data_IF_886661811207
#
_entry.id   IF_886661811207
#
_cell.length_a   1.000
_cell.length_b   1.000
_cell.length_c   1.000
_cell.angle_alpha   90.00
_cell.angle_beta   90.00
_cell.angle_gamma   90.00
#
_symmetry.space_group_name_H-M   'P 1'
#
loop_
_entity.id
_entity.type
_entity.pdbx_description
1 polymer ?
#
# COMPACT_ATOMS: atom_id res chain seq x y z
N UNK A 1 -29.33 -26.95 -42.44
CA UNK A 1 -29.28 -28.54 -40.78
C UNK A 1 -28.30 -29.24 -41.53
N UNK A 2 -27.33 -29.38 -41.26
CA UNK A 2 -26.04 -30.03 -41.71
C UNK A 2 -25.82 -31.54 -40.93
N UNK A 3 -26.18 -32.53 -40.61
CA UNK A 3 -25.98 -33.47 -39.82
C UNK A 3 -25.19 -34.49 -40.91
N UNK A 4 -23.95 -34.85 -40.41
CA UNK A 4 -23.04 -35.34 -40.72
C UNK A 4 -22.34 -36.91 -39.76
N UNK A 5 -22.72 -37.53 -40.38
CA UNK A 5 -22.32 -39.01 -39.44
C UNK A 5 -20.46 -39.45 -40.16
N UNK A 6 -19.63 -39.16 -39.68
CA UNK A 6 -18.36 -39.66 -40.33
C UNK A 6 -17.74 -41.20 -39.32
N UNK A 7 -17.71 -41.93 -40.56
CA UNK A 7 -17.11 -43.42 -39.77
C UNK A 7 -15.71 -43.41 -40.31
N UNK A 8 -14.72 -43.88 -40.25
CA UNK A 8 -13.55 -43.53 -40.36
C UNK A 8 -13.06 -44.99 -40.96
N UNK A 9 -12.96 -45.74 -42.07
CA UNK A 9 -12.58 -46.66 -42.57
C UNK A 9 -11.24 -46.92 -42.87
N UNK A 10 -10.41 -46.09 -43.45
CA UNK A 10 -9.07 -46.06 -43.85
C UNK A 10 -8.29 -45.26 -43.79
N UNK A 11 -6.85 -45.35 -43.36
CA UNK A 11 -6.05 -44.02 -42.55
C UNK A 11 -5.70 -43.09 -44.24
N UNK A 12 -6.25 -43.05 -45.41
CA UNK A 12 -6.18 -42.09 -46.25
C UNK A 12 -6.56 -40.58 -46.25
N UNK A 13 -7.36 -40.42 -45.61
CA UNK A 13 -8.24 -38.98 -45.00
C UNK A 13 -7.54 -38.39 -43.60
N UNK A 14 -6.34 -37.77 -43.99
CA UNK A 14 -6.01 -36.93 -43.02
C UNK A 14 -6.82 -35.71 -42.30
N UNK A 15 -7.88 -35.17 -42.04
CA UNK A 15 -8.95 -34.27 -42.18
C UNK A 15 -9.77 -34.16 -40.91
N UNK A 16 -9.61 -35.35 -40.25
CA UNK A 16 -10.16 -35.61 -38.85
C UNK A 16 -9.55 -35.84 -37.85
N UNK A 17 -9.31 -35.62 -37.03
CA UNK A 17 -8.70 -35.55 -35.88
C UNK A 17 -9.31 -37.32 -35.08
N UNK A 18 -10.00 -38.29 -35.50
CA UNK A 18 -10.12 -39.26 -35.71
C UNK A 18 -9.14 -40.69 -35.73
N UNK A 19 -9.80 -41.02 -34.72
CA UNK A 19 -8.94 -42.63 -34.81
C UNK A 19 -9.80 -43.48 -35.87
N UNK A 20 -9.25 -44.65 -36.83
CA UNK A 20 -9.72 -45.76 -37.99
C UNK A 20 -10.62 -46.32 -36.75
N UNK A 21 -12.30 -46.84 -37.04
CA UNK A 21 -13.08 -47.23 -36.37
C UNK A 21 -13.67 -46.63 -35.24
N UNK A 22 -13.43 -45.19 -34.92
CA UNK A 22 -14.24 -44.68 -34.29
C UNK A 22 -15.27 -43.93 -35.06
N UNK A 23 -16.68 -43.68 -34.76
CA UNK A 23 -17.16 -43.36 -34.89
C UNK A 23 -17.92 -41.89 -34.13
N UNK A 24 -17.45 -40.37 -35.21
CA UNK A 24 -17.76 -39.44 -34.12
C UNK A 24 -19.64 -38.42 -35.07
N UNK A 25 -20.28 -38.25 -34.10
CA UNK A 25 -21.33 -37.44 -35.08
C UNK A 25 -21.16 -36.15 -34.84
N UNK A 26 -21.40 -35.77 -35.68
CA UNK A 26 -21.19 -33.58 -35.74
C UNK A 26 -22.64 -33.43 -36.11
N UNK A 27 -23.13 -31.90 -35.48
CA UNK A 27 -24.43 -31.03 -35.78
C UNK A 27 -23.86 -30.06 -35.51
N UNK A 28 -23.41 -29.52 -37.22
CA UNK A 28 -23.10 -28.22 -37.31
C UNK A 28 -21.85 -27.77 -36.80
N UNK A 29 -21.28 -28.89 -36.70
CA UNK A 29 -19.34 -28.70 -36.36
C UNK A 29 -19.34 -28.58 -34.35
N UNK A 30 -20.35 -29.11 -33.91
CA UNK A 30 -20.31 -29.46 -32.40
C UNK A 30 -20.39 -30.84 -32.30
N UNK A 31 -19.12 -31.94 -32.07
CA UNK A 31 -18.80 -33.17 -31.76
C UNK A 31 -19.87 -33.70 -30.56
N UNK A 32 -21.01 -34.01 -30.83
CA UNK A 32 -21.66 -34.90 -30.25
C UNK A 32 -21.33 -36.32 -30.00
N UNK A 33 -21.48 -36.64 -28.31
CA UNK A 33 -21.20 -38.04 -27.87
C UNK A 33 -22.23 -38.85 -28.07
N UNK A 34 -21.68 -39.89 -28.85
CA UNK A 34 -22.86 -40.68 -28.98
C UNK A 34 -23.67 -41.38 -27.32
N UNK A 35 -22.56 -41.70 -26.91
CA UNK A 35 -22.10 -42.99 -25.43
C UNK A 35 -23.56 -41.89 -24.43
N UNK A 36 -23.31 -40.87 -25.05
CA UNK A 36 -24.00 -40.07 -23.74
C UNK A 36 -25.28 -39.53 -24.35
N UNK A 37 -25.35 -39.55 -25.47
CA UNK A 37 -26.88 -38.60 -25.93
C UNK A 37 -28.18 -39.55 -25.96
N UNK A 38 -29.24 -38.87 -25.23
CA UNK A 38 -30.46 -39.72 -25.00
C UNK A 38 -31.20 -38.85 -26.72
N UNK A 39 -32.22 -39.77 -26.80
CA UNK A 39 -33.15 -38.68 -27.92
C UNK A 39 -33.96 -37.37 -28.34
N UNK A 40 -34.08 -37.76 -26.42
CA UNK A 40 -34.93 -36.31 -26.06
C UNK A 40 -33.74 -35.26 -25.71
N UNK A 41 -32.79 -35.38 -25.45
CA UNK A 41 -31.45 -34.61 -25.03
C UNK A 41 -31.05 -34.49 -27.24
N UNK A 42 -30.85 -35.36 -27.56
CA UNK A 42 -30.80 -34.52 -29.31
C UNK A 42 -31.65 -33.86 -29.58
N UNK A 43 -33.15 -34.31 -29.58
CA UNK A 43 -34.02 -32.88 -29.71
C UNK A 43 -34.14 -31.92 -29.40
N UNK A 44 -33.36 -31.73 -27.68
CA UNK A 44 -33.71 -30.02 -27.08
C UNK A 44 -32.01 -29.31 -28.25
N UNK A 45 -31.62 -30.18 -28.58
CA UNK A 45 -30.12 -30.10 -29.16
C UNK A 45 -30.39 -28.96 -30.41
N UNK A 46 -30.81 -30.17 -30.86
CA UNK A 46 -31.49 -29.57 -32.39
C UNK A 46 -32.60 -28.63 -32.34
N UNK A 47 -33.49 -28.47 -31.19
CA UNK A 47 -34.41 -27.25 -31.08
C UNK A 47 -33.77 -26.01 -30.62
N UNK A 48 -32.76 -26.12 -30.38
CA UNK A 48 -31.71 -25.23 -29.99
C UNK A 48 -31.39 -24.59 -31.09
N UNK A 49 -30.24 -25.15 -31.92
CA UNK A 49 -30.03 -25.03 -33.12
C UNK A 49 -31.14 -24.40 -34.39
N UNK A 50 -31.89 -25.53 -34.13
CA UNK A 50 -33.20 -24.44 -35.02
C UNK A 50 -33.06 -22.84 -34.65
N UNK A 51 -33.23 -22.22 -33.34
CA UNK A 51 -33.94 -21.20 -33.01
C UNK A 51 -32.71 -20.27 -33.37
N UNK A 52 -30.86 -20.68 -33.60
CA UNK A 52 -30.18 -20.16 -33.47
C UNK A 52 -30.00 -20.16 -35.03
N UNK A 53 -30.38 -20.89 -36.06
CA UNK A 53 -30.03 -20.82 -37.17
C UNK A 53 -31.50 -19.67 -37.64
N UNK A 54 -32.87 -19.94 -37.22
CA UNK A 54 -33.77 -19.19 -37.33
C UNK A 54 -33.55 -17.85 -37.25
N UNK A 55 -32.45 -17.29 -35.93
CA UNK A 55 -32.29 -16.24 -35.70
C UNK A 55 -31.05 -15.49 -36.73
N UNK A 56 -30.35 -16.19 -37.31
CA UNK A 56 -29.59 -15.29 -38.57
C UNK A 56 -30.33 -15.59 -39.96
N UNK A 57 -31.01 -16.55 -40.09
CA UNK A 57 -32.09 -16.52 -41.24
C UNK A 57 -32.51 -15.00 -41.28
N UNK A 58 -33.37 -14.57 -40.13
CA UNK A 58 -34.06 -13.27 -39.79
C UNK A 58 -32.80 -12.43 -40.08
N UNK A 59 -32.00 -12.56 -39.88
CA UNK A 59 -31.23 -11.45 -40.16
C UNK A 59 -30.15 -11.09 -41.92
N UNK A 60 -30.86 -12.08 -42.51
CA UNK A 60 -30.06 -12.22 -43.48
C UNK A 60 -29.20 -13.22 -44.07
N UNK A 61 -28.67 -13.99 -43.00
CA UNK A 61 -27.53 -15.13 -43.29
C UNK A 61 -28.29 -16.08 -43.18
N UNK A 62 -27.87 -17.32 -44.28
CA UNK A 62 -28.39 -18.07 -44.88
C UNK A 62 -27.78 -19.65 -44.19
N UNK A 63 -26.56 -19.76 -44.67
CA UNK A 63 -25.43 -20.76 -43.96
C UNK A 63 -23.82 -20.08 -43.90
N UNK A 64 -23.76 -18.74 -43.70
CA UNK A 64 -22.48 -18.27 -43.79
C UNK A 64 -22.04 -18.06 -42.29
N UNK A 65 -23.06 -18.38 -41.30
CA UNK A 65 -23.05 -18.26 -39.70
C UNK A 65 -22.14 -19.28 -38.96
N UNK A 66 -22.23 -20.32 -39.95
CA UNK A 66 -21.63 -21.53 -39.30
C UNK A 66 -20.20 -21.47 -38.97
N UNK A 67 -19.07 -20.66 -39.88
CA UNK A 67 -17.68 -20.09 -39.64
C UNK A 67 -17.72 -19.16 -38.21
N UNK A 68 -18.69 -18.43 -38.26
CA UNK A 68 -18.50 -17.03 -37.24
C UNK A 68 -18.84 -18.64 -35.76
N UNK A 69 -19.77 -19.34 -35.80
CA UNK A 69 -19.84 -19.87 -34.54
C UNK A 69 -18.76 -20.80 -33.98
N UNK A 70 -17.85 -21.36 -34.99
CA UNK A 70 -16.81 -22.46 -34.46
C UNK A 70 -15.64 -21.58 -34.28
N UNK A 71 -15.20 -20.54 -34.51
CA UNK A 71 -14.42 -19.75 -34.30
C UNK A 71 -14.54 -18.84 -32.78
N UNK A 72 -15.66 -19.23 -32.14
CA UNK A 72 -16.15 -18.28 -31.16
C UNK A 72 -15.24 -19.15 -29.94
N UNK A 73 -14.93 -18.96 -29.09
CA UNK A 73 -14.74 -19.89 -27.63
C UNK A 73 -15.50 -19.39 -27.35
N UNK A 74 -16.26 -20.04 -26.93
CA UNK A 74 -18.00 -20.02 -25.29
C UNK A 74 -17.36 -20.95 -24.32
N UNK A 75 -16.01 -21.88 -23.91
CA UNK A 75 -16.12 -22.10 -22.69
C UNK A 75 -15.94 -21.50 -21.47
N UNK A 76 -16.97 -22.27 -21.15
CA UNK A 76 -17.64 -21.54 -19.34
C UNK A 76 -17.06 -20.22 -18.88
N UNK A 77 -17.78 -19.35 -18.86
CA UNK A 77 -18.03 -18.32 -17.77
C UNK A 77 -19.72 -17.99 -17.63
N UNK A 78 -19.76 -18.58 -15.99
CA UNK A 78 -21.22 -18.36 -15.19
C UNK A 78 -21.10 -17.22 -14.13
N UNK A 79 -20.75 -15.72 -15.61
CA UNK A 79 -21.69 -14.32 -14.78
C UNK A 79 -21.03 -13.55 -15.85
N UNK A 80 -22.19 -13.29 -17.12
CA UNK A 80 -21.78 -12.35 -18.06
C UNK A 80 -22.78 -10.90 -18.00
N UNK A 81 -22.49 -10.71 -17.04
CA UNK A 81 -22.67 -8.76 -16.82
C UNK A 81 -21.84 -8.20 -16.78
N UNK A 82 -21.49 -7.13 -17.72
CA UNK A 82 -21.11 -6.05 -17.59
C UNK A 82 -21.03 -4.75 -16.81
N UNK A 83 -20.59 -4.58 -15.53
CA UNK A 83 -20.85 -3.15 -15.17
C UNK A 83 -20.47 -2.07 -15.48
N UNK A 84 -20.89 -1.31 -15.65
CA UNK A 84 -20.26 0.14 -15.89
C UNK A 84 -20.00 1.15 -14.49
N UNK A 85 -18.71 1.17 -14.67
CA UNK A 85 -18.17 1.61 -13.30
C UNK A 85 -18.12 3.30 -13.20
N UNK A 86 -18.49 3.52 -14.30
CA UNK A 86 -18.01 5.10 -14.92
C UNK A 86 -19.01 6.24 -14.16
N UNK A 87 -20.20 5.81 -13.25
CA UNK A 87 -21.43 6.68 -12.75
C UNK A 87 -20.87 6.62 -11.29
N UNK A 88 -19.79 5.55 -11.01
CA UNK A 88 -19.60 5.71 -9.60
C UNK A 88 -18.01 6.47 -9.01
N UNK A 89 -17.70 7.33 -9.98
CA UNK A 89 -16.53 8.21 -9.84
C UNK A 89 -15.08 7.73 -9.23
N UNK A 90 -14.51 6.52 -9.46
CA UNK A 90 -13.47 5.55 -9.00
C UNK A 90 -12.27 6.77 -8.38
N UNK A 91 -11.65 6.79 -7.62
CA UNK A 91 -10.24 7.74 -7.41
C UNK A 91 -9.51 6.93 -8.33
N UNK A 92 -8.37 7.63 -9.51
CA UNK A 92 -7.63 6.86 -9.50
C UNK A 92 -6.10 7.25 -9.29
N UNK A 93 -5.61 5.89 -9.00
CA UNK A 93 -4.28 6.09 -8.63
C UNK A 93 -3.26 6.84 -9.79
N UNK A 94 -3.36 6.08 -10.95
CA UNK A 94 -2.72 6.26 -12.23
C UNK A 94 -3.50 6.58 -13.38
N UNK A 95 -2.72 6.54 -14.66
CA UNK A 95 -3.42 7.08 -15.73
C UNK A 95 -2.18 6.90 -16.97
N UNK A 96 -2.75 5.77 -17.45
CA UNK A 96 -1.23 5.29 -18.65
C UNK A 96 -1.26 6.29 -19.34
N UNK A 97 -2.53 7.19 -20.40
CA UNK A 97 -2.03 8.07 -21.36
C UNK A 97 -1.55 9.19 -20.57
N UNK A 98 -1.40 9.88 -19.68
CA UNK A 98 -0.71 11.21 -18.94
C UNK A 98 0.47 11.32 -18.22
N UNK A 99 0.72 9.69 -17.22
CA UNK A 99 1.75 10.39 -16.45
C UNK A 99 3.25 10.31 -16.66
N UNK A 100 3.89 11.18 -16.54
CA UNK A 100 5.24 10.74 -16.91
C UNK A 100 6.09 9.58 -16.83
N UNK A 101 5.61 8.51 -15.87
CA UNK A 101 5.88 7.11 -16.24
C UNK A 101 6.10 6.28 -16.75
N UNK A 102 4.88 6.73 -17.60
CA UNK A 102 4.39 5.99 -18.83
C UNK A 102 4.94 6.04 -19.95
N UNK A 103 5.63 7.06 -20.05
CA UNK A 103 6.24 7.77 -21.58
C UNK A 103 6.95 7.14 -21.97
N UNK A 104 7.51 6.39 -21.55
CA UNK A 104 8.70 5.15 -22.16
C UNK A 104 7.85 4.16 -22.62
N UNK A 105 6.56 3.82 -22.50
CA UNK A 105 6.05 2.60 -23.28
C UNK A 105 5.75 3.57 -24.41
N UNK A 106 5.42 2.71 -25.69
CA UNK A 106 4.90 3.17 -26.84
C UNK A 106 2.87 3.25 -26.70
N UNK A 107 2.29 3.93 -27.62
CA UNK A 107 1.05 4.33 -27.31
C UNK A 107 -0.24 3.89 -28.40
N UNK A 108 0.37 3.53 -29.44
CA UNK A 108 -0.19 2.62 -30.30
C UNK A 108 -1.11 1.33 -29.69
N UNK A 109 -2.49 1.49 -30.02
CA UNK A 109 -3.52 0.05 -30.02
C UNK A 109 -3.24 -0.92 -30.90
N UNK A 110 -2.26 -0.82 -32.02
CA UNK A 110 -1.62 -1.52 -33.05
C UNK A 110 -1.03 -2.73 -32.18
N UNK A 111 0.03 -2.35 -31.29
CA UNK A 111 0.88 -2.72 -30.39
C UNK A 111 0.06 -4.57 -29.92
N UNK A 112 -1.35 -4.78 -30.17
CA UNK A 112 -2.37 -5.43 -29.37
C UNK A 112 -1.99 -6.61 -30.21
N UNK A 113 -2.33 -6.61 -31.40
CA UNK A 113 -2.05 -7.52 -32.70
C UNK A 113 -1.01 -7.62 -32.84
N UNK A 114 0.03 -7.49 -32.46
CA UNK A 114 1.71 -7.87 -32.84
C UNK A 114 1.75 -9.21 -31.43
N UNK A 115 2.47 -10.35 -31.90
CA UNK A 115 2.62 -11.38 -30.82
C UNK A 115 3.60 -10.94 -29.73
N UNK A 116 2.50 -11.34 -28.82
CA UNK A 116 3.82 -11.56 -27.56
C UNK A 116 3.67 -12.52 -26.77
N UNK A 117 4.71 -12.69 -25.38
CA UNK A 117 4.76 -13.84 -24.64
C UNK A 117 3.39 -13.94 -24.51
N UNK A 118 2.84 -15.66 -24.46
CA UNK A 118 1.44 -15.73 -23.53
C UNK A 118 1.63 -15.83 -21.88
N UNK A 119 0.53 -15.03 -21.77
CA UNK A 119 0.41 -15.19 -20.25
C UNK A 119 0.82 -13.26 -20.11
N UNK A 120 1.39 -13.04 -20.70
CA UNK A 120 2.04 -11.45 -20.36
C UNK A 120 1.27 -10.76 -20.50
N UNK A 121 0.68 -9.13 -19.94
CA UNK A 121 0.12 -8.45 -20.39
C UNK A 121 1.33 -7.31 -20.67
N UNK A 122 1.24 -7.00 -22.64
CA UNK A 122 2.04 -5.81 -23.15
C UNK A 122 1.65 -4.51 -21.93
N UNK A 123 3.23 -3.83 -21.97
CA UNK A 123 2.92 -2.74 -21.60
C UNK A 123 3.11 -1.33 -22.74
N UNK A 124 1.45 -1.08 -22.70
CA UNK A 124 1.56 -0.07 -23.64
C UNK A 124 0.66 1.06 -22.93
N UNK A 125 0.90 2.61 -23.50
CA UNK A 125 0.78 3.50 -22.24
C UNK A 125 -0.85 4.52 -23.14
N UNK A 126 -1.87 3.61 -22.72
CA UNK A 126 -2.90 3.30 -23.19
C UNK A 126 -3.83 2.96 -21.78
N UNK A 127 -5.03 3.43 -21.20
CA UNK A 127 -5.70 2.83 -20.46
C UNK A 127 -6.82 2.05 -21.00
N UNK A 128 -6.23 0.69 -21.13
CA UNK A 128 -6.84 -0.10 -22.27
C UNK A 128 -7.39 -1.14 -20.90
N UNK A 129 -6.64 -1.36 -19.86
CA UNK A 129 -7.35 -2.39 -18.67
C UNK A 129 -7.41 -1.20 -17.36
N UNK A 130 -8.94 -1.27 -16.90
CA UNK A 130 -9.04 -0.73 -15.36
C UNK A 130 -9.48 -1.70 -14.43
N UNK A 131 -8.65 -1.48 -13.79
CA UNK A 131 -9.00 -2.24 -12.61
C UNK A 131 -9.59 -1.22 -11.31
N UNK A 132 -10.88 -1.84 -10.38
CA UNK A 132 -11.65 -1.18 -9.56
C UNK A 132 -11.32 -2.03 -8.41
N UNK A 133 -10.78 -1.33 -7.00
CA UNK A 133 -10.78 -1.79 -6.09
C UNK A 133 -12.37 -1.35 -5.27
N UNK A 134 -13.44 -2.28 -4.94
CA UNK A 134 -14.65 -1.45 -4.23
C UNK A 134 -14.06 -2.28 -2.47
N UNK A 135 -13.88 -1.39 -1.76
CA UNK A 135 -13.27 -1.47 -0.45
C UNK A 135 -14.43 -0.64 0.17
N UNK A 136 -14.58 -1.39 1.55
CA UNK A 136 -14.62 -0.68 2.90
C UNK A 136 -13.48 -0.61 3.71
N UNK A 137 -13.02 0.86 3.75
CA UNK A 137 -11.96 1.36 4.70
C UNK A 137 -11.76 0.83 6.16
N UNK A 138 -12.98 0.33 6.82
CA UNK A 138 -13.09 -0.11 8.06
C UNK A 138 -12.48 -1.57 8.19
N UNK A 139 -13.17 -2.30 7.38
CA UNK A 139 -12.70 -3.54 7.16
C UNK A 139 -11.31 -3.95 6.94
N UNK A 140 -10.63 -5.00 7.62
CA UNK A 140 -9.79 -6.10 7.40
C UNK A 140 -9.04 -6.16 6.05
N UNK A 141 -9.79 -6.42 5.56
CA UNK A 141 -9.53 -7.64 4.01
C UNK A 141 -8.94 -6.28 2.90
N UNK A 142 -9.88 -5.15 3.48
CA UNK A 142 -9.95 -3.82 2.68
C UNK A 142 -7.93 -3.56 2.60
N UNK A 143 -7.35 -3.51 3.47
CA UNK A 143 -5.74 -2.96 3.82
C UNK A 143 -5.34 -3.89 3.00
N UNK A 144 -5.30 -5.45 2.81
CA UNK A 144 -4.51 -6.25 1.96
C UNK A 144 -5.01 -5.48 0.63
N UNK A 145 -5.76 -5.82 0.03
CA UNK A 145 -6.04 -4.99 -1.15
C UNK A 145 -5.92 -3.78 -1.50
N UNK A 146 -5.67 -2.92 -0.32
CA UNK A 146 -5.25 -1.58 -0.48
C UNK A 146 -3.87 -1.49 -0.62
N UNK A 147 -2.83 -2.42 0.08
CA UNK A 147 -1.56 -3.08 -0.55
C UNK A 147 -1.48 -3.46 -1.36
N UNK A 148 -2.14 -4.43 -2.09
CA UNK A 148 -1.75 -5.11 -3.77
C UNK A 148 -1.79 -3.90 -4.49
N UNK A 149 -2.75 -3.04 -4.34
CA UNK A 149 -3.21 -1.79 -5.44
C UNK A 149 -2.35 -0.81 -5.70
N UNK A 150 -1.66 -0.69 -4.52
CA UNK A 150 0.19 0.01 -4.36
C UNK A 150 1.09 -1.20 -4.63
N UNK A 151 1.38 -1.76 -4.70
CA UNK A 151 2.26 -3.29 -5.02
C UNK A 151 2.15 -2.95 -6.42
N UNK A 152 0.74 -3.09 -7.00
CA UNK A 152 0.49 -2.93 -9.16
C UNK A 152 0.94 -1.51 -8.86
N UNK A 153 1.12 -0.70 -8.51
CA UNK A 153 0.85 0.77 -8.86
C UNK A 153 2.65 0.48 -9.07
N UNK A 154 3.33 0.18 -7.88
CA UNK A 154 4.93 0.57 -8.21
C UNK A 154 5.93 -0.70 -8.99
N UNK A 155 5.07 -1.49 -9.00
CA UNK A 155 5.51 -2.66 -10.01
C UNK A 155 5.40 -2.05 -11.71
N UNK A 156 4.73 -1.05 -11.93
CA UNK A 156 4.06 -0.50 -13.46
C UNK A 156 3.31 -1.62 -13.80
N UNK A 157 2.22 -2.32 -13.32
CA UNK A 157 1.81 -3.26 -13.96
C UNK A 157 0.62 -2.27 -15.17
N UNK A 158 0.54 -2.36 -16.42
CA UNK A 158 -0.20 -1.92 -17.56
C UNK A 158 -1.59 -2.09 -17.21
N UNK A 159 -2.21 -1.77 -15.95
CA UNK A 159 -3.47 -1.47 -15.34
C UNK A 159 -3.60 -0.17 -14.79
N UNK A 160 -5.13 0.51 -15.54
CA UNK A 160 -5.49 1.84 -15.07
C UNK A 160 -6.15 1.37 -13.20
N UNK A 161 -5.65 1.56 -12.35
CA UNK A 161 -5.94 1.29 -10.79
C UNK A 161 -7.00 2.36 -10.22
N UNK A 162 -8.31 2.17 -10.28
CA UNK A 162 -8.87 3.24 -8.99
C UNK A 162 -9.31 1.97 -7.68
N UNK A 163 -9.98 3.13 -7.12
CA UNK A 163 -10.69 2.74 -5.24
C UNK A 163 -11.55 3.79 -5.30
N UNK A 164 -12.81 2.53 -4.43
CA UNK A 164 -14.00 3.28 -4.35
C UNK A 164 -14.36 2.64 -3.08
N UNK A 165 -14.69 3.71 -2.26
CA UNK A 165 -14.83 3.43 -0.85
C UNK A 165 -16.05 3.13 -0.72
N UNK A 166 -16.51 2.10 -0.26
CA UNK A 166 -17.77 1.56 0.23
C UNK A 166 -18.34 2.38 1.93
N UNK A 167 -18.39 3.58 1.90
CA UNK A 167 -18.95 4.17 3.54
C UNK A 167 -20.33 4.50 3.60
N UNK A 168 -20.29 4.71 4.46
CA UNK A 168 -22.06 5.18 4.97
C UNK A 168 -22.00 6.55 4.28
N UNK A 169 -23.71 6.60 3.40
CA UNK A 169 -23.88 7.63 2.76
C UNK A 169 -24.72 8.55 3.27
N UNK A 170 -24.83 8.60 4.46
CA UNK A 170 -25.62 9.61 5.49
C UNK A 170 -24.67 10.82 5.62
N UNK A 171 -25.24 12.05 5.65
CA UNK A 171 -24.42 13.73 5.74
C UNK A 171 -24.43 13.62 7.70
N UNK A 172 -25.20 13.10 8.11
CA UNK A 172 -25.04 12.80 9.64
C UNK A 172 -24.03 12.19 10.27
N UNK A 173 -23.34 11.30 9.37
CA UNK A 173 -22.31 10.79 9.84
C UNK A 173 -20.69 11.16 9.59
N UNK A 174 -20.27 11.73 10.42
CA UNK A 174 -18.79 12.21 10.50
C UNK A 174 -17.60 11.18 10.86
N UNK A 175 -16.91 12.10 9.94
CA UNK A 175 -15.65 10.81 10.31
C UNK A 175 -14.47 10.75 12.02
N UNK A 176 -15.57 11.22 12.70
CA UNK A 176 -15.40 11.47 14.22
C UNK A 176 -16.10 9.92 14.97
N UNK A 177 -17.71 9.77 14.08
CA UNK A 177 -18.06 8.75 14.54
C UNK A 177 -18.50 6.97 13.51
N UNK A 178 -17.84 7.26 12.33
CA UNK A 178 -17.54 5.94 11.25
C UNK A 178 -15.69 6.26 11.38
N UNK A 179 -15.42 5.20 10.93
CA UNK A 179 -13.89 5.27 10.70
C UNK A 179 -13.60 5.22 9.42
N UNK A 180 -14.27 4.76 8.51
CA UNK A 180 -14.57 4.71 7.22
C UNK A 180 -14.57 6.05 6.34
N UNK A 181 -15.64 6.73 7.13
CA UNK A 181 -15.51 8.00 6.36
C UNK A 181 -14.56 8.73 6.89
N UNK A 182 -13.69 8.78 7.89
CA UNK A 182 -12.39 9.45 8.56
C UNK A 182 -11.50 9.05 7.47
N UNK A 183 -11.31 7.99 6.93
CA UNK A 183 -10.08 7.17 6.22
C UNK A 183 -10.39 8.22 4.98
N UNK A 184 -11.47 7.86 4.65
CA UNK A 184 -11.70 8.58 3.18
C UNK A 184 -11.40 10.17 3.39
N UNK A 185 -12.04 10.73 4.45
CA UNK A 185 -11.55 12.46 4.39
C UNK A 185 -10.27 12.71 4.54
N UNK A 186 -9.13 11.62 5.21
CA UNK A 186 -8.11 11.70 5.32
C UNK A 186 -7.00 11.95 3.97
N UNK A 187 -7.46 10.84 3.35
CA UNK A 187 -7.28 10.25 1.70
C UNK A 187 -7.61 11.63 1.26
N UNK A 188 -8.71 12.09 1.02
CA UNK A 188 -9.01 13.46 0.41
C UNK A 188 -8.28 14.51 1.04
N UNK A 189 -8.27 14.63 1.86
CA UNK A 189 -7.19 16.03 2.41
C UNK A 189 -5.87 15.83 2.06
N UNK A 190 -5.10 14.58 2.11
CA UNK A 190 -3.76 14.14 1.60
C UNK A 190 -3.43 14.15 0.08
N UNK A 191 -4.83 14.03 -0.94
CA UNK A 191 -4.53 13.88 -2.35
C UNK A 191 -4.88 15.68 -3.04
N UNK A 192 -5.31 16.45 -1.54
CA UNK A 192 -5.28 18.12 -2.06
C UNK A 192 -4.21 18.51 -2.40
N UNK A 193 -2.91 18.00 -1.96
CA UNK A 193 -1.89 18.58 -1.80
C UNK A 193 -0.73 17.72 -2.51
N UNK A 194 -0.83 16.02 -2.83
CA UNK A 194 -0.24 15.04 -3.74
C UNK A 194 -1.00 14.60 -4.40
N UNK A 195 -0.91 13.25 -4.79
CA UNK A 195 -1.70 12.47 -5.64
C UNK A 195 -2.08 11.66 -5.16
N UNK A 196 -3.23 10.57 -5.12
CA UNK A 196 -3.97 9.69 -4.89
C UNK A 196 -2.78 8.40 -4.72
N UNK A 197 -1.96 8.19 -5.47
CA UNK A 197 -0.37 7.13 -4.96
C UNK A 197 -0.04 7.78 -3.45
N UNK A 198 0.24 8.97 -3.61
CA UNK A 198 1.09 9.06 -2.35
C UNK A 198 0.39 8.95 -1.34
N UNK A 199 -0.86 9.63 -1.45
CA UNK A 199 -1.86 9.70 -0.08
C UNK A 199 -2.21 8.04 -0.08
N UNK A 200 -2.18 7.02 -1.01
CA UNK A 200 -2.83 5.90 -0.72
C UNK A 200 -1.28 4.69 0.49
N UNK A 201 -0.41 5.60 0.02
CA UNK A 201 0.84 4.93 0.65
C UNK A 201 1.29 4.94 1.96
N UNK A 202 0.59 6.55 2.58
CA UNK A 202 0.12 7.19 3.67
C UNK A 202 -0.74 6.31 4.62
N UNK A 203 -1.80 6.22 3.82
CA UNK A 203 -2.74 5.33 4.60
C UNK A 203 -2.33 4.01 5.34
N UNK A 204 -1.61 3.17 4.02
CA UNK A 204 -1.22 1.23 4.14
C UNK A 204 -0.11 1.37 5.37
N UNK A 205 0.92 2.36 5.30
CA UNK A 205 2.34 2.14 6.03
C UNK A 205 2.04 2.88 7.03
N UNK A 206 1.93 3.19 8.11
CA UNK A 206 2.36 3.79 9.25
C UNK A 206 3.27 3.45 9.97
N UNK A 207 4.36 4.24 9.62
CA UNK A 207 5.56 3.49 10.44
C UNK A 207 6.12 4.93 11.75
N UNK A 208 6.37 3.91 12.82
CA UNK A 208 7.22 4.20 13.94
C UNK A 208 8.25 4.68 14.09
N UNK A 209 9.08 6.01 14.31
CA UNK A 209 10.49 5.95 13.93
C UNK A 209 10.74 7.01 15.11
N UNK A 210 11.90 6.69 15.97
CA UNK A 210 12.07 7.42 16.57
C UNK A 210 14.23 7.89 16.40
N UNK A 211 14.42 8.82 16.67
CA UNK A 211 15.61 9.01 16.86
C UNK A 211 16.55 9.75 18.09
N UNK A 212 17.41 9.03 18.13
CA UNK A 212 18.03 9.14 19.13
C UNK A 212 19.04 10.00 18.61
N UNK A 213 19.76 11.23 19.57
CA UNK A 213 20.56 12.46 18.93
C UNK A 213 21.12 13.07 20.15
N UNK A 214 22.11 13.29 19.70
CA UNK A 214 22.92 14.41 20.84
C UNK A 214 22.46 16.12 20.07
N UNK A 215 21.29 16.86 20.27
CA UNK A 215 21.05 18.16 20.02
C UNK A 215 22.18 19.33 20.32
N UNK A 216 23.09 19.26 20.86
CA UNK A 216 24.09 20.05 21.21
C UNK A 216 25.35 19.80 20.15
N UNK A 217 25.56 18.41 19.60
CA UNK A 217 26.14 18.39 18.36
C UNK A 217 25.46 19.01 16.70
N UNK A 218 26.57 18.73 16.07
CA UNK A 218 26.11 19.20 14.98
C UNK A 218 25.26 18.38 13.92
N UNK A 219 26.56 17.35 13.84
CA UNK A 219 25.69 16.16 13.48
C UNK A 219 24.32 15.34 13.92
N UNK A 220 24.17 15.50 15.27
CA UNK A 220 22.93 14.93 15.63
C UNK A 220 21.81 16.07 15.47
N UNK A 221 21.91 17.43 15.30
CA UNK A 221 20.99 18.06 15.10
C UNK A 221 20.31 17.52 13.45
N UNK A 222 21.93 17.41 12.72
CA UNK A 222 21.43 17.20 11.01
C UNK A 222 20.57 16.13 10.79
N UNK A 223 20.70 14.61 11.90
CA UNK A 223 19.59 13.64 11.58
C UNK A 223 18.58 13.78 11.62
N UNK A 224 18.24 15.07 12.61
CA UNK A 224 16.42 15.17 12.99
C UNK A 224 16.41 15.81 11.88
N UNK A 225 17.08 16.73 11.13
CA UNK A 225 16.17 17.64 10.36
C UNK A 225 16.23 16.85 9.39
N UNK A 226 16.98 16.33 8.78
CA UNK A 226 16.69 15.06 7.67
C UNK A 226 15.36 14.32 8.04
N UNK A 227 15.50 13.53 9.62
CA UNK A 227 14.49 13.09 9.84
C UNK A 227 12.96 13.77 9.06
N UNK A 228 12.85 14.97 9.87
CA UNK A 228 11.81 15.82 9.99
C UNK A 228 11.57 16.39 9.00
N UNK A 229 12.83 16.58 7.46
CA UNK A 229 12.51 16.85 6.13
C UNK A 229 11.88 15.41 5.28
N UNK A 230 12.32 14.51 5.73
CA UNK A 230 11.67 13.01 5.24
C UNK A 230 10.34 12.96 5.75
N UNK A 231 9.86 13.35 6.71
CA UNK A 231 8.27 13.78 7.12
C UNK A 231 7.46 14.95 6.32
N UNK A 232 7.81 15.67 5.36
CA UNK A 232 7.76 16.85 4.51
C UNK A 232 7.19 16.01 3.37
N UNK A 233 8.08 14.90 2.88
CA UNK A 233 7.47 13.94 1.70
C UNK A 233 6.17 12.34 1.94
N UNK A 234 6.75 12.27 3.33
CA UNK A 234 5.56 11.17 3.70
C UNK A 234 5.25 11.61 4.77
N UNK A 235 4.06 11.43 4.94
CA UNK A 235 2.80 11.92 6.26
C UNK A 235 2.49 11.23 7.21
N UNK A 236 2.60 9.89 6.83
CA UNK A 236 2.12 8.80 8.17
C UNK A 236 3.50 8.42 8.68
N UNK A 237 4.85 8.85 8.79
CA UNK A 237 5.47 8.37 9.61
C UNK A 237 5.49 9.17 11.51
N UNK A 238 4.90 8.43 12.05
CA UNK A 238 5.30 8.83 13.61
C UNK A 238 6.79 8.77 14.24
N UNK A 239 7.14 10.16 14.30
CA UNK A 239 8.80 10.89 14.52
C UNK A 239 8.36 11.14 15.98
N UNK A 240 9.46 10.31 16.67
CA UNK A 240 9.82 10.60 18.25
C UNK A 240 11.10 10.77 18.20
N UNK A 241 11.63 11.95 18.93
CA UNK A 241 13.00 12.68 19.31
C UNK A 241 13.45 11.62 21.03
N UNK A 242 14.56 10.99 20.93
CA UNK A 242 14.79 10.90 22.35
C UNK A 242 16.12 11.32 22.48
N UNK A 243 16.59 12.46 23.25
CA UNK A 243 17.87 13.14 23.75
C UNK A 243 18.75 12.61 24.06
N UNK A 244 19.78 11.93 23.67
CA UNK A 244 21.19 11.14 23.96
C UNK A 244 22.29 12.44 24.00
N UNK A 245 22.95 13.24 24.92
CA UNK A 245 23.39 13.97 25.22
C UNK A 245 24.73 13.80 25.50
N UNK A 246 26.27 14.13 25.04
CA UNK A 246 27.14 13.84 25.42
C UNK A 246 27.52 13.93 26.88
N UNK A 247 26.95 15.21 27.13
CA UNK A 247 27.29 15.55 28.30
C UNK A 247 26.08 15.93 29.42
N UNK A 248 25.60 15.42 30.15
CA UNK A 248 24.24 15.16 30.84
C UNK A 248 24.30 16.51 31.47
N UNK A 249 24.87 17.81 31.86
CA UNK A 249 24.81 19.12 32.57
C UNK A 249 23.86 19.84 31.75
N UNK A 250 24.39 20.10 30.20
CA UNK A 250 23.73 21.08 29.11
C UNK A 250 22.47 20.86 29.42
N UNK A 251 22.34 19.93 28.98
CA UNK A 251 20.53 19.21 28.70
C UNK A 251 19.79 19.91 29.47
N UNK A 252 19.52 20.63 30.66
CA UNK A 252 18.58 21.32 31.40
C UNK A 252 18.72 22.56 31.75
N UNK A 253 20.15 23.20 30.82
CA UNK A 253 19.96 24.75 30.87
C UNK A 253 19.02 25.58 30.56
N UNK A 254 18.71 26.74 30.63
CA UNK A 254 17.56 27.60 30.30
C UNK A 254 17.42 27.70 28.93
N UNK A 255 16.90 27.46 28.05
CA UNK A 255 16.79 28.14 26.55
C UNK A 255 17.83 27.20 25.65
N UNK A 256 18.15 26.46 26.08
CA UNK A 256 18.84 25.39 25.38
C UNK A 256 18.18 24.60 24.30
N UNK A 257 18.88 23.70 23.16
CA UNK A 257 18.11 23.75 21.96
C UNK A 257 17.28 22.13 22.45
N UNK A 258 18.01 21.22 23.59
CA UNK A 258 17.21 20.44 24.27
C UNK A 258 16.11 20.78 24.85
N UNK A 259 15.96 21.37 25.61
CA UNK A 259 14.97 22.00 26.53
C UNK A 259 13.35 22.06 25.43
N UNK A 260 14.11 23.12 24.76
CA UNK A 260 13.00 24.22 23.60
C UNK A 260 12.70 22.86 22.88
N UNK A 261 12.91 21.97 22.22
CA UNK A 261 12.72 20.65 21.58
C UNK A 261 11.52 20.06 22.41
N UNK A 262 12.30 19.62 23.61
CA UNK A 262 11.08 18.55 24.60
C UNK A 262 10.02 19.80 24.87
N UNK A 263 10.60 20.69 25.32
CA UNK A 263 8.86 22.04 25.21
C UNK A 263 7.94 22.04 24.14
N UNK A 264 8.38 22.06 22.98
CA UNK A 264 8.20 22.08 21.55
C UNK A 264 7.16 20.79 21.73
N UNK A 265 7.67 20.02 21.93
CA UNK A 265 6.59 18.58 21.55
C UNK A 265 5.68 18.24 22.72
N UNK A 266 5.50 18.89 23.39
CA UNK A 266 4.88 18.50 24.90
C UNK A 266 3.98 20.21 24.76
N UNK A 267 3.83 20.87 24.14
CA UNK A 267 3.14 22.30 24.79
C UNK A 267 2.24 22.64 22.94
N UNK A 268 3.46 22.81 21.73
CA UNK A 268 2.87 23.04 20.90
C UNK A 268 1.93 21.73 19.88
N UNK A 269 0.82 21.97 19.20
CA UNK A 269 0.18 21.48 18.11
C UNK A 269 1.21 21.36 17.22
N UNK A 270 1.07 19.85 16.86
CA UNK A 270 2.01 19.15 15.84
C UNK A 270 2.43 19.80 14.53
N UNK A 271 1.69 20.48 14.20
CA UNK A 271 2.15 21.12 12.81
C UNK A 271 3.14 22.57 13.14
N UNK A 272 3.03 23.18 14.34
CA UNK A 272 3.75 24.43 14.27
C UNK A 272 5.01 23.97 15.36
N UNK A 273 5.14 22.79 15.83
CA UNK A 273 6.02 22.14 16.34
C UNK A 273 7.05 21.98 15.70
N UNK A 274 6.50 21.22 14.41
CA UNK A 274 7.04 20.44 12.98
C UNK A 274 7.95 21.67 12.61
N UNK A 275 7.23 22.80 12.48
CA UNK A 275 7.78 24.09 11.60
C UNK A 275 9.03 24.94 12.89
N UNK A 276 8.69 24.62 14.12
CA UNK A 276 9.68 25.08 15.34
C UNK A 276 10.75 24.41 14.98
N UNK A 277 10.77 23.17 15.29
CA UNK A 277 11.77 22.47 15.61
C UNK A 277 12.67 22.25 14.10
N UNK A 278 12.31 22.24 13.33
CA UNK A 278 12.54 22.47 11.58
C UNK A 278 13.62 23.68 12.08
N UNK A 279 13.26 24.32 12.17
CA UNK A 279 14.03 25.69 12.54
C UNK A 279 15.51 25.63 13.36
N UNK A 280 15.27 25.61 14.57
CA UNK A 280 16.11 25.08 15.52
C UNK A 280 16.88 24.19 15.17
N UNK A 281 16.62 23.21 14.37
CA UNK A 281 18.12 21.91 14.48
C UNK A 281 18.45 22.39 13.17
N UNK A 282 18.17 23.54 12.44
CA UNK A 282 18.88 24.18 11.28
C UNK A 282 19.96 25.03 11.98
N UNK A 283 21.22 24.61 10.95
CA UNK A 283 22.86 24.85 11.61
C UNK A 283 22.70 26.27 11.47
N UNK A 284 22.71 27.20 10.77
CA UNK A 284 22.33 28.67 11.34
C UNK A 284 22.13 29.09 12.00
N UNK A 285 20.66 28.86 12.59
CA UNK A 285 19.88 29.10 13.79
C UNK A 285 20.33 28.72 14.87
N UNK A 286 20.90 27.35 14.99
CA UNK A 286 21.62 26.62 15.98
C UNK A 286 22.92 28.07 16.09
N UNK A 287 24.17 27.62 15.48
CA UNK A 287 24.74 28.36 15.82
C UNK A 287 24.60 30.13 16.28
N UNK A 288 23.50 30.75 15.48
CA UNK A 288 23.33 32.11 15.78
C UNK A 288 22.73 32.03 17.74
N UNK A 289 21.87 30.77 18.09
CA UNK A 289 21.29 30.66 19.23
C UNK A 289 22.59 30.04 20.31
N UNK A 290 23.28 29.90 19.83
CA UNK A 290 24.70 29.21 20.76
C UNK A 290 25.47 30.43 21.01
N UNK A 291 25.61 31.49 19.84
CA UNK A 291 26.36 32.63 19.98
C UNK A 291 25.53 33.69 20.57
N UNK A 292 24.20 33.71 21.27
CA UNK A 292 23.73 34.56 21.72
C UNK A 292 23.00 35.86 20.98
N UNK A 293 23.22 35.60 19.51
CA UNK A 293 23.12 36.41 18.31
C UNK A 293 21.59 36.64 18.21
N UNK A 294 21.17 35.51 18.70
CA UNK A 294 19.72 35.41 18.38
C UNK A 294 18.96 34.61 19.48
N UNK A 295 17.84 35.42 19.62
CA UNK A 295 16.90 34.55 20.71
C UNK A 295 15.82 33.87 20.13
N UNK A 296 15.51 33.08 21.07
CA UNK A 296 14.35 31.87 20.45
C UNK A 296 12.88 32.31 20.33
N UNK A 297 12.49 33.06 20.60
CA UNK A 297 11.45 33.95 20.31
C UNK A 297 11.34 34.54 18.73
N UNK A 298 12.60 35.10 18.11
CA UNK A 298 12.35 35.23 17.20
C UNK A 298 12.41 33.88 15.70
N UNK A 299 12.60 32.74 16.56
CA UNK A 299 12.10 31.67 15.29
C UNK A 299 10.58 30.93 15.75
N UNK A 300 9.73 31.94 16.69
CA UNK A 300 8.41 32.15 16.28
C UNK A 300 7.92 31.34 14.96
N UNK A 301 7.14 30.18 15.31
CA UNK A 301 6.02 30.63 13.81
C UNK A 301 4.89 31.15 13.90
N UNK A 302 4.35 30.82 12.56
CA UNK A 302 2.62 31.82 12.16
C UNK A 302 1.72 30.52 13.38
N UNK A 303 1.10 31.67 13.97
CA UNK A 303 0.29 31.16 14.95
C UNK A 303 0.64 30.75 16.46
N UNK A 304 1.85 31.31 16.60
CA UNK A 304 2.39 30.34 17.96
C UNK A 304 1.81 31.63 19.02
N UNK A 305 1.60 31.45 20.16
CA UNK A 305 1.89 32.44 20.83
C UNK A 305 2.62 32.27 22.04
N UNK A 306 3.90 33.16 21.58
CA UNK A 306 5.04 33.09 22.47
C UNK A 306 4.99 32.99 24.17
N UNK A 307 4.47 34.15 24.69
CA UNK A 307 3.96 33.99 26.12
C UNK A 307 3.00 33.22 27.01
N UNK A 308 2.35 32.67 25.87
CA UNK A 308 1.84 31.07 26.90
C UNK A 308 2.87 30.15 26.32
N UNK A 309 3.67 30.04 25.75
CA UNK A 309 4.63 28.75 25.78
C UNK A 309 5.90 29.13 26.71
N UNK A 310 6.26 30.35 26.55
CA UNK A 310 7.00 30.54 27.53
C UNK A 310 6.71 30.75 29.05
N UNK A 311 5.37 31.06 29.42
CA UNK A 311 5.22 30.34 30.60
C UNK A 311 4.95 29.22 31.45
N UNK A 312 4.16 28.48 30.52
CA UNK A 312 4.16 27.08 30.01
C UNK A 312 5.75 26.26 30.17
N UNK A 313 6.86 26.74 29.45
CA UNK A 313 8.05 26.14 29.25
C UNK A 313 8.39 26.62 31.06
N UNK A 314 8.16 27.57 31.56
CA UNK A 314 8.80 27.29 33.15
C UNK A 314 7.97 26.31 33.81
N UNK A 315 6.81 25.75 33.61
CA UNK A 315 6.50 24.74 34.54
C UNK A 315 6.91 23.36 34.25
N UNK A 316 7.32 23.48 32.73
CA UNK A 316 8.35 21.74 32.52
C UNK A 316 9.50 21.32 33.41
N UNK A 317 9.88 20.14 34.07
CA UNK A 317 10.95 19.68 34.86
C UNK A 317 11.23 18.90 33.69
N UNK A 318 12.92 19.16 33.49
CA UNK A 318 13.61 18.53 33.05
C UNK A 318 13.84 16.73 33.68
N UNK A 319 13.24 16.22 34.54
CA UNK A 319 13.09 14.99 34.54
C UNK A 319 12.94 14.23 33.57
N UNK A 320 12.18 14.26 32.66
CA UNK A 320 11.92 13.41 31.02
C UNK A 320 13.46 13.63 30.51
N UNK A 321 13.93 14.49 30.44
CA UNK A 321 14.91 14.32 29.81
C UNK A 321 16.23 13.71 30.51
N UNK A 322 16.54 13.73 31.35
CA UNK A 322 17.27 13.15 32.20
C UNK A 322 16.75 11.31 31.87
N UNK A 323 15.77 10.82 32.05
CA UNK A 323 14.90 9.73 31.93
C UNK A 323 15.42 9.12 30.27
N UNK A 324 15.13 10.45 29.34
CA UNK A 324 15.32 10.02 28.05
C UNK A 324 17.32 9.16 27.92
N UNK A 325 18.04 10.06 28.48
CA UNK A 325 19.17 9.26 28.51
C UNK A 325 19.54 8.41 29.51
N UNK A 326 19.07 8.22 30.32
CA UNK A 326 19.19 6.50 31.09
C UNK A 326 18.66 6.02 30.05
N UNK A 327 17.51 5.83 29.55
CA UNK A 327 16.72 4.93 28.60
C UNK A 327 17.64 4.36 28.07
N UNK A 328 18.45 5.75 27.18
CA UNK A 328 19.04 5.14 25.73
C UNK A 328 20.40 4.22 26.44
N UNK A 329 20.76 4.72 27.43
CA UNK A 329 22.29 3.68 28.05
C UNK A 329 21.87 2.19 28.52
N UNK A 330 20.76 2.37 29.92
CA UNK A 330 20.38 1.42 30.11
C UNK A 330 19.45 -0.05 29.43
N UNK A 331 18.46 0.70 28.26
CA UNK A 331 17.82 -0.27 27.48
C UNK A 331 18.38 -0.27 26.17
N UNK A 332 18.57 1.03 25.26
CA UNK A 332 19.13 0.64 24.02
C UNK A 332 20.60 0.28 23.80
N UNK A 333 21.71 0.25 24.97
CA UNK A 333 22.65 -0.09 25.12
C UNK A 333 23.82 1.06 24.06
N UNK A 334 23.06 1.91 24.09
CA UNK A 334 24.00 3.48 23.37
C UNK A 334 24.71 3.91 24.43
N UNK A 335 25.97 4.56 23.73
CA UNK A 335 27.36 5.62 24.61
C UNK A 335 26.60 6.60 24.75
N UNK A 336 26.71 7.67 25.65
CA UNK A 336 26.26 9.03 25.38
C UNK A 336 26.51 9.74 24.45
N UNK A 337 25.90 10.68 23.73
CA UNK A 337 26.34 11.21 22.59
C UNK A 337 26.48 10.31 21.13
N UNK A 338 26.29 9.16 21.04
CA UNK A 338 26.01 8.17 20.19
C UNK A 338 24.55 8.45 19.40
N UNK A 339 24.36 8.01 17.83
CA UNK A 339 23.15 8.31 17.10
C UNK A 339 22.64 7.07 16.90
N UNK A 340 21.44 6.88 16.42
CA UNK A 340 20.80 5.88 15.97
C UNK A 340 19.32 6.13 15.60
N UNK A 341 18.68 5.85 14.76
CA UNK A 341 17.07 5.49 14.45
C UNK A 341 16.76 4.15 15.01
N UNK A 342 15.72 3.88 15.68
CA UNK A 342 14.59 3.04 15.75
C UNK A 342 13.32 2.79 14.91
N UNK A 343 13.24 1.73 14.59
CA UNK A 343 12.08 1.62 13.42
C UNK A 343 11.42 0.97 14.16
N UNK A 344 10.25 0.73 14.11
CA UNK A 344 9.41 -0.26 14.81
C UNK A 344 9.70 -0.83 15.82
N UNK A 345 11.13 -0.78 16.44
CA UNK A 345 11.87 -1.55 17.56
C UNK A 345 13.18 -2.03 17.32
N UNK A 346 13.19 -2.03 16.11
CA UNK A 346 14.96 -2.05 15.44
C UNK A 346 15.34 -0.91 16.02
N UNK A 347 16.73 -1.08 16.34
CA UNK A 347 17.64 -0.28 16.45
C UNK A 347 18.58 -0.47 15.06
N UNK A 348 19.06 1.14 14.70
CA UNK A 348 19.76 0.94 13.59
C UNK A 348 20.45 1.88 13.60
N UNK A 349 22.40 1.53 13.93
CA UNK A 349 23.24 2.13 14.10
C UNK A 349 23.42 1.31 15.61
N UNK A 350 24.64 2.05 16.03
CA UNK A 350 24.86 3.42 16.37
C UNK A 350 25.69 3.71 14.73
N UNK A 351 25.53 5.24 15.03
CA UNK A 351 26.13 5.61 13.12
C UNK A 351 27.56 6.72 13.63
N UNK A 352 28.86 6.11 12.95
CA UNK A 352 29.74 7.01 13.38
C UNK A 352 29.77 8.86 13.30
N UNK A 353 30.21 9.36 14.36
CA UNK A 353 30.44 10.77 14.48
C UNK A 353 30.40 11.65 13.11
N UNK A 354 31.17 11.05 12.21
CA UNK A 354 31.13 11.51 10.84
C UNK A 354 30.17 11.59 9.84
N UNK A 355 29.60 10.38 10.07
CA UNK A 355 28.36 10.05 9.09
C UNK A 355 27.05 10.56 8.89
N UNK A 356 27.15 11.46 7.87
CA UNK A 356 26.21 12.59 7.52
C UNK A 356 24.77 11.17 6.85
N UNK A 357 23.72 11.62 7.80
CA UNK A 357 22.67 11.53 7.59
C UNK A 357 21.43 11.72 6.50
N UNK A 358 21.19 11.82 5.14
CA UNK A 358 20.38 12.31 4.25
C UNK A 358 18.63 11.93 4.33
N UNK A 359 17.94 12.47 3.82
CA UNK A 359 16.67 12.02 3.67
C UNK A 359 16.30 10.89 2.70
N UNK A 360 17.07 10.61 2.35
CA UNK A 360 16.94 9.38 0.99
C UNK A 360 17.82 7.93 2.13
N UNK A 361 17.99 8.07 3.39
CA UNK A 361 18.75 7.02 3.79
C UNK A 361 17.80 6.73 5.09
N UNK A 362 16.45 8.01 5.19
CA UNK A 362 15.46 7.58 5.85
C UNK A 362 14.62 6.80 5.30
N UNK A 363 13.90 7.30 4.29
CA UNK A 363 13.29 6.44 3.23
C UNK A 363 13.96 4.85 3.11
N UNK A 364 15.25 5.00 2.96
CA UNK A 364 15.69 3.31 3.06
C UNK A 364 15.28 2.57 3.94
N UNK A 365 15.36 3.22 5.36
CA UNK A 365 15.15 2.35 7.09
C UNK A 365 13.50 2.66 7.17
N UNK A 366 12.67 3.00 6.28
CA UNK A 366 11.18 2.66 6.45
C UNK A 366 11.25 1.10 5.17
N UNK A 367 11.92 1.20 4.03
CA UNK A 367 11.71 0.44 3.48
C UNK A 367 12.32 -1.43 4.11
N UNK A 368 13.70 -0.86 4.74
CA UNK A 368 14.07 -2.09 5.39
C UNK A 368 12.90 -2.54 6.95
N UNK A 369 12.38 -1.75 7.50
CA UNK A 369 11.27 -1.83 8.22
C UNK A 369 10.28 -3.32 7.61
N UNK A 370 9.69 -2.48 6.59
CA UNK A 370 8.19 -3.03 5.75
C UNK A 370 9.07 -4.72 5.16
N UNK A 371 10.21 -4.54 4.36
CA UNK A 371 10.82 -5.94 4.01
C UNK A 371 11.13 -7.03 4.82
N UNK A 372 11.41 -6.70 6.34
CA UNK A 372 11.36 -7.28 7.33
C UNK A 372 10.18 -8.00 8.14
N UNK A 373 8.78 -7.83 7.45
CA UNK A 373 7.80 -8.16 7.62
C UNK A 373 7.11 -7.12 9.02
N UNK A 374 7.31 -6.08 8.88
CA UNK A 374 6.32 -5.11 9.64
C UNK A 374 4.74 -5.25 9.16
N UNK A 375 4.24 -5.46 7.81
CA UNK A 375 3.51 -5.27 6.93
C UNK A 375 2.67 -6.83 7.42
N UNK A 376 3.41 -7.52 7.73
CA UNK A 376 2.40 -9.25 7.99
C UNK A 376 2.19 -9.18 9.39
N UNK A 377 3.02 -8.86 10.47
CA UNK A 377 2.93 -8.00 12.04
C UNK A 377 1.42 -7.51 12.28
N UNK A 378 1.18 -6.93 11.11
CA UNK A 378 0.19 -5.64 11.05
C UNK A 378 -0.58 -6.56 10.76
N UNK A 379 -1.17 -7.05 9.65
CA UNK A 379 -2.71 -7.90 9.17
C UNK A 379 -2.59 -8.97 10.28
N UNK A 380 -1.94 -9.30 11.06
CA UNK A 380 -2.27 -10.50 12.10
C UNK A 380 -2.54 -9.75 13.41
N UNK A 381 -2.12 -8.55 13.73
CA UNK A 381 -2.35 -7.66 15.24
C UNK A 381 -3.97 -7.30 14.26
N UNK A 382 -4.72 -6.80 13.39
CA UNK A 382 -5.85 -6.36 13.41
C UNK A 382 -6.60 -7.37 13.56
N UNK A 383 -6.21 -8.74 13.37
CA UNK A 383 -7.19 -9.89 13.40
C UNK A 383 -7.21 -10.28 15.13
N UNK A 384 -6.31 -10.09 16.05
CA UNK A 384 -6.22 -10.11 17.38
C UNK A 384 -6.52 -9.16 17.92
N UNK A 385 -6.50 -7.91 17.21
CA UNK A 385 -7.32 -6.59 18.19
C UNK A 385 -8.37 -6.18 18.79
N UNK A 386 -9.66 -6.97 18.16
CA UNK A 386 -10.90 -7.85 18.09
C UNK A 386 -11.54 -7.98 19.61
N UNK A 387 -10.63 -8.20 20.13
CA UNK A 387 -10.25 -8.67 22.14
C UNK A 387 -9.77 -8.03 22.66
N UNK A 388 -8.58 -6.94 22.18
CA UNK A 388 -7.67 -5.98 23.79
C UNK A 388 -8.01 -4.84 23.77
N UNK A 389 -8.58 -4.78 24.63
CA UNK A 389 -8.96 -3.16 25.25
C UNK A 389 -7.75 -2.46 25.77
N UNK A 390 -7.32 -1.08 25.21
CA UNK A 390 -6.51 -0.18 25.49
C UNK A 390 -5.25 0.19 24.92
N UNK A 391 -4.76 -0.09 24.00
CA UNK A 391 -3.65 0.12 23.68
C UNK A 391 -3.55 0.02 22.04
N UNK A 392 -3.09 1.38 21.25
CA UNK A 392 -3.09 1.61 20.21
C UNK A 392 -2.79 0.65 19.29
N UNK A 393 -2.94 0.15 17.93
CA UNK A 393 -3.21 -0.94 17.31
C UNK A 393 -1.67 -0.87 16.42
N UNK A 394 -0.87 0.51 16.23
CA UNK A 394 -0.04 0.48 15.67
C UNK A 394 1.18 0.71 17.29
N UNK A 395 0.79 1.00 18.35
CA UNK A 395 1.91 0.38 19.36
C UNK A 395 1.49 -1.05 19.51
N UNK A 396 0.89 -2.14 19.13
CA UNK A 396 0.71 -3.30 19.55
C UNK A 396 1.70 -3.55 18.28
N UNK A 397 1.51 -3.16 17.01
CA UNK A 397 2.18 -3.53 15.70
C UNK A 397 3.93 -3.03 16.37
N UNK A 398 4.61 -2.32 17.01
CA UNK A 398 6.06 -2.02 17.43
C UNK A 398 6.21 -3.25 18.51
N UNK A 399 5.87 -3.38 19.53
CA UNK A 399 5.83 -4.33 20.18
C UNK A 399 5.88 -5.45 19.96
N UNK A 400 5.29 -6.18 19.31
CA UNK A 400 4.81 -7.58 18.62
C UNK A 400 6.02 -7.62 17.50
N UNK A 401 6.29 -6.94 16.46
CA UNK A 401 7.28 -6.62 15.82
C UNK A 401 8.97 -6.64 16.81
N UNK A 402 8.94 -5.86 17.44
CA UNK A 402 10.20 -5.41 18.48
C UNK A 402 10.38 -7.05 19.06
N UNK A 403 9.41 -8.00 19.47
CA UNK A 403 9.03 -9.47 19.86
C UNK A 403 9.72 -10.17 19.07
N UNK A 404 9.23 -10.26 18.33
CA UNK A 404 9.12 -11.53 17.26
C UNK A 404 11.16 -11.07 16.37
N UNK A 405 11.20 -9.70 16.34
CA UNK A 405 12.77 -9.54 16.14
C UNK A 405 13.94 -10.06 17.15
N UNK A 406 13.48 -9.74 18.36
CA UNK A 406 14.61 -10.13 19.74
C UNK A 406 14.59 -11.78 19.62
N UNK A 407 12.99 -12.64 19.94
CA UNK A 407 13.25 -13.55 20.35
C UNK A 407 12.72 -14.55 19.38
N UNK A 408 12.53 -14.19 18.27
CA UNK A 408 12.25 -15.23 16.66
C UNK A 408 13.36 -16.27 16.56
N UNK A 409 12.96 -17.55 16.24
CA UNK A 409 13.93 -18.18 15.46
C UNK A 409 14.24 -17.95 13.86
N UNK A 410 15.22 -18.03 13.87
CA UNK A 410 15.62 -17.95 12.35
C UNK A 410 15.10 -19.15 11.46
N UNK A 411 13.99 -19.46 11.74
CA UNK A 411 13.88 -21.16 11.18
C UNK A 411 12.59 -21.08 10.46
N UNK A 412 12.25 -21.06 9.33
CA UNK A 412 11.00 -21.39 9.01
C UNK A 412 9.74 -21.95 9.57
N UNK A 413 8.91 -21.64 10.05
CA UNK A 413 7.74 -23.07 10.98
C UNK A 413 6.50 -23.29 10.15
N UNK A 414 6.88 -23.96 10.04
CA UNK A 414 5.62 -25.39 8.95
C UNK A 414 4.70 -25.39 9.96
N UNK A 415 3.20 -25.89 10.00
CA UNK A 415 2.68 -25.98 10.57
C UNK A 415 2.18 -27.67 9.73
N UNK A 416 2.52 -28.84 10.07
CA UNK A 416 2.22 -29.79 9.66
C UNK A 416 0.33 -29.85 9.74
N UNK A 417 -0.53 -29.27 8.58
CA UNK A 417 -2.00 -30.14 9.09
C UNK A 417 -1.63 -31.71 8.70
N UNK A 418 -2.17 -32.50 10.26
CA UNK A 418 -2.67 -33.67 9.65
C UNK A 418 -4.02 -33.71 9.14
N UNK A 419 -3.99 -34.95 8.35
CA UNK A 419 -5.60 -34.88 7.94
C UNK A 419 -6.74 -34.80 8.41
N UNK A 420 -7.47 -33.77 8.37
CA UNK A 420 -8.94 -33.93 9.05
C UNK A 420 -9.44 -35.18 8.78
N UNK A 421 -9.62 -36.20 10.04
CA UNK A 421 -10.64 -37.32 9.36
C UNK A 421 -11.59 -37.15 8.81
N UNK A 422 -12.64 -37.32 7.55
CA UNK A 422 -13.48 -37.54 7.42
C UNK A 422 -14.50 -38.23 8.18
N UNK A 423 -14.88 -37.82 9.27
CA UNK A 423 -16.49 -38.53 9.50
C UNK A 423 -16.95 -38.52 8.64
#
# INVERSE_FOLDING_TARGET
MLIQITEKEDERDGMSGLEPGESALYLNGLNLDMDSLDIFQLFNIIRQEELVSTGFFNLGFRRDYLPILTNIDLSEDKNKYAVDYRSAYPMFLNNLDTDVRYKHWRNSVKLLLEPYYPGMIRPIARNLFTLIFVLDPAHEDSRKLLKMAHTLYEHEVPLRIGLLFAVESNEAVNGTNDVGVAILNLLNFLAVDNAYHDALRIVVEPLTLWVVADLDSEHGRQIVYSAIKSLKRSSMTRLGIIMNPSNPTTLCEENSIPSLVNAAMRLLPHTQAKQFITKLVKEQFAKDLHSGAMKWEELAVGGMDVNKFENEKRLLNCEPLKFDGIFVRDVLKLSPGERAFIANGIIVGPFDEQETIIESDVELIARIVDSRGSSIIASQIDKWSADSGSDSPSDLVMQSFALVLKHGVNRKRTFVTLGKYKN
#
